data_IF_513460233628
#
_entry.id   IF_513460233628
#
_cell.length_a   1.000
_cell.length_b   1.000
_cell.length_c   1.000
_cell.angle_alpha   90.00
_cell.angle_beta   90.00
_cell.angle_gamma   90.00
#
_symmetry.space_group_name_H-M   'P 1'
#
loop_
_entity.id
_entity.type
_entity.pdbx_description
1 polymer ?
#
# COMPACT_ATOMS: atom_id res chain seq x y z
N UNK A 1 14.98 -9.41 -5.44
CA UNK A 1 14.20 -9.33 -6.60
C UNK A 1 12.99 -8.85 -5.62
N UNK A 2 12.30 -7.91 -6.06
CA UNK A 2 10.86 -7.21 -5.66
C UNK A 2 10.16 -7.72 -6.41
N UNK A 3 9.39 -8.93 -5.74
CA UNK A 3 8.33 -9.74 -6.15
C UNK A 3 6.94 -9.75 -5.62
N UNK A 4 6.59 -9.56 -5.36
CA UNK A 4 5.27 -8.75 -4.90
C UNK A 4 4.88 -7.85 -4.08
N UNK A 5 3.38 -7.72 -3.51
CA UNK A 5 3.19 -6.55 -2.44
C UNK A 5 3.97 -6.72 -1.52
N UNK A 6 4.18 -7.66 -0.44
CA UNK A 6 5.11 -7.45 0.15
C UNK A 6 6.59 -6.82 0.27
N UNK A 7 7.10 -7.45 -0.66
CA UNK A 7 8.49 -7.09 -1.09
C UNK A 7 8.30 -5.34 -1.29
N UNK A 8 7.25 -4.56 -2.18
CA UNK A 8 7.24 -3.27 -2.39
C UNK A 8 7.14 -3.05 -0.87
N UNK A 9 6.44 -3.30 -0.27
CA UNK A 9 5.94 -2.52 1.11
C UNK A 9 7.45 -2.34 1.84
N UNK A 10 8.37 -3.31 2.02
CA UNK A 10 9.44 -3.55 2.42
C UNK A 10 10.67 -2.41 1.87
N UNK A 11 10.19 -2.23 0.43
CA UNK A 11 11.05 -1.43 -0.32
C UNK A 11 10.65 -0.15 0.48
N UNK A 12 9.56 0.51 0.32
CA UNK A 12 8.88 1.18 0.80
C UNK A 12 9.02 1.82 2.25
N UNK A 13 9.37 1.29 3.28
CA UNK A 13 10.04 1.29 4.44
C UNK A 13 11.40 1.17 4.22
N UNK A 14 12.19 0.62 3.37
CA UNK A 14 13.53 0.78 3.44
C UNK A 14 13.71 2.59 3.06
N UNK A 15 13.43 2.78 1.90
CA UNK A 15 13.10 4.09 1.62
C UNK A 15 12.77 5.56 2.60
N UNK A 16 12.08 4.49 3.50
CA UNK A 16 11.43 5.78 4.85
C UNK A 16 12.47 6.19 5.64
N UNK A 17 13.04 5.16 6.10
CA UNK A 17 14.01 5.13 7.07
C UNK A 17 15.30 5.50 6.34
N UNK A 18 15.58 5.42 5.11
CA UNK A 18 16.73 6.24 4.30
C UNK A 18 16.65 7.65 4.67
N UNK A 19 15.47 8.02 4.59
CA UNK A 19 15.10 9.64 5.08
C UNK A 19 14.94 10.06 6.09
N UNK A 20 14.42 9.30 6.90
CA UNK A 20 14.52 9.44 8.48
C UNK A 20 15.11 8.70 8.93
N UNK A 21 15.94 8.89 9.93
CA UNK A 21 17.17 8.35 10.50
C UNK A 21 16.93 7.74 12.13
N UNK A 22 15.80 8.36 12.56
CA UNK A 22 15.07 8.06 13.99
C UNK A 22 14.38 7.22 13.90
N UNK A 23 13.73 6.76 12.56
CA UNK A 23 13.13 5.25 12.49
C UNK A 23 14.21 4.19 13.01
N UNK A 24 13.81 3.14 13.93
CA UNK A 24 14.57 2.49 14.30
C UNK A 24 14.51 1.36 13.78
N UNK A 25 15.74 0.71 13.10
CA UNK A 25 15.36 -1.15 12.58
C UNK A 25 14.71 -1.69 13.03
N UNK A 26 14.40 -2.08 14.17
CA UNK A 26 13.07 -3.08 15.04
C UNK A 26 11.75 -2.27 14.83
N UNK A 27 11.92 -1.26 14.22
CA UNK A 27 10.31 -0.91 14.55
C UNK A 27 9.56 -1.40 13.14
N UNK A 28 8.09 -2.29 13.09
CA UNK A 28 7.60 -2.56 12.31
C UNK A 28 7.19 -2.17 11.06
N UNK A 29 6.84 -2.75 10.15
CA UNK A 29 6.55 -1.93 8.67
C UNK A 29 5.54 -1.33 9.21
N UNK A 30 4.06 -2.01 9.63
CA UNK A 30 3.33 -1.40 9.54
C UNK A 30 3.53 0.14 10.51
N UNK A 31 4.31 -0.16 11.33
CA UNK A 31 4.02 1.17 12.09
C UNK A 31 5.09 1.94 11.26
N UNK A 32 6.08 1.80 10.67
CA UNK A 32 6.62 3.06 9.61
C UNK A 32 6.14 3.37 8.62
N UNK A 33 5.16 2.37 7.98
CA UNK A 33 3.87 2.70 6.82
C UNK A 33 2.79 3.94 7.87
N UNK A 34 2.57 3.71 8.78
CA UNK A 34 1.96 4.42 9.35
C UNK A 34 2.41 6.13 9.64
N UNK A 35 3.96 6.44 9.94
CA UNK A 35 4.43 7.03 9.48
C UNK A 35 3.99 8.30 8.70
N UNK A 36 3.59 7.73 7.63
CA UNK A 36 3.08 8.51 6.02
C UNK A 36 1.73 9.31 6.66
N UNK A 37 1.26 9.07 7.72
CA UNK A 37 0.44 9.82 7.93
C UNK A 37 0.00 11.23 8.55
N UNK A 38 1.41 11.21 8.57
CA UNK A 38 2.31 12.95 9.04
C UNK A 38 2.81 13.48 7.93
N UNK A 39 3.26 12.92 6.80
CA UNK A 39 3.14 13.48 5.76
C UNK A 39 2.04 14.07 4.76
N UNK A 40 2.05 15.66 5.11
CA UNK A 40 1.26 16.41 4.00
C UNK A 40 1.05 16.04 3.03
N UNK A 41 2.16 15.82 2.52
CA UNK A 41 1.63 15.24 0.77
C UNK A 41 0.58 14.21 0.61
N UNK A 42 1.26 13.29 0.88
CA UNK A 42 0.56 11.66 1.24
C UNK A 42 -0.26 12.01 1.80
N UNK A 43 -1.05 12.34 2.89
CA UNK A 43 -2.39 13.02 3.61
C UNK A 43 -3.04 13.61 2.08
N UNK A 44 -2.73 14.48 1.31
CA UNK A 44 -3.19 15.17 0.51
C UNK A 44 -3.52 14.10 -0.48
N UNK A 45 -2.96 12.97 -0.85
CA UNK A 45 -3.01 12.36 -2.09
C UNK A 45 -4.11 11.26 -1.25
N UNK A 46 -3.96 10.53 -0.32
CA UNK A 46 -4.62 10.10 0.26
C UNK A 46 -6.33 10.38 0.57
N UNK A 47 -6.50 11.49 1.04
CA UNK A 47 -7.29 12.05 0.99
C UNK A 47 -7.93 12.86 -0.39
N UNK A 48 -7.69 12.64 -1.72
CA UNK A 48 -7.88 12.86 -2.97
C UNK A 48 -8.76 11.59 -3.34
N UNK A 49 -8.04 10.60 -2.84
CA UNK A 49 -7.81 8.97 -3.79
C UNK A 49 -9.40 8.49 -2.93
N UNK A 50 -9.38 8.75 -1.67
CA UNK A 50 -10.65 8.79 -0.62
C UNK A 50 -11.91 9.23 -1.14
N UNK A 51 -12.08 10.50 -1.48
CA UNK A 51 -13.04 11.27 -2.05
C UNK A 51 -13.61 11.17 -3.29
N UNK A 52 -12.53 10.64 -4.58
CA UNK A 52 -12.88 10.43 -5.59
C UNK A 52 -13.79 8.57 -5.54
N UNK A 53 -13.06 7.91 -5.03
CA UNK A 53 -13.87 6.55 -4.29
C UNK A 53 -15.07 6.82 -3.15
N UNK A 54 -15.23 7.47 -3.02
CA UNK A 54 -16.38 7.58 -2.41
C UNK A 54 -16.47 7.23 -0.78
N UNK A 55 -14.96 6.88 0.19
CA UNK A 55 -14.73 6.51 0.43
C UNK A 55 -14.01 7.11 2.07
N UNK A 56 -14.18 6.83 3.17
CA UNK A 56 -13.56 7.59 4.52
C UNK A 56 -12.38 7.77 4.38
N UNK A 57 -11.63 8.93 5.08
CA UNK A 57 -10.47 8.92 4.92
C UNK A 57 -9.79 7.79 5.88
N UNK A 58 -10.40 7.69 7.02
CA UNK A 58 -10.14 7.11 8.55
C UNK A 58 -10.28 5.94 8.45
N UNK A 59 -10.88 5.01 7.24
CA UNK A 59 -11.26 4.00 7.38
C UNK A 59 -9.86 3.26 6.56
N UNK A 60 -9.57 4.09 5.41
CA UNK A 60 -8.43 3.58 4.64
C UNK A 60 -6.98 4.34 5.30
N UNK A 61 -7.12 5.22 5.96
CA UNK A 61 -5.71 5.64 6.87
C UNK A 61 -4.99 4.44 8.01
N UNK A 62 -6.46 3.67 8.41
CA UNK A 62 -6.68 2.74 9.48
C UNK A 62 -5.69 1.35 8.64
N UNK A 63 -6.29 1.08 7.49
CA UNK A 63 -5.80 -0.10 6.80
C UNK A 63 -4.13 0.23 6.85
N UNK A 64 -3.63 1.37 6.87
CA UNK A 64 -1.92 1.31 6.24
C UNK A 64 -1.23 0.49 7.42
N UNK A 65 -1.25 0.33 8.87
CA UNK A 65 -1.01 -0.41 10.00
C UNK A 65 -1.42 -2.07 9.76
N UNK A 66 -2.29 -2.31 8.77
CA UNK A 66 -2.30 -3.84 8.83
C UNK A 66 -1.76 -4.48 6.95
N UNK A 67 -1.55 -3.71 6.59
CA UNK A 67 -1.35 -3.77 5.07
C UNK A 67 0.33 -4.87 5.14
N UNK A 68 0.98 -4.51 5.72
CA UNK A 68 2.41 -5.66 5.59
C UNK A 68 1.52 -6.97 6.24
N UNK A 69 1.13 -7.31 7.41
CA UNK A 69 0.67 -8.05 7.96
C UNK A 69 -0.46 -9.08 6.67
N UNK A 70 -1.06 -8.84 6.04
CA UNK A 70 -2.17 -8.95 4.89
C UNK A 70 -1.14 -9.72 3.61
N UNK A 71 -0.27 -8.73 3.73
CA UNK A 71 0.59 -9.02 2.61
C UNK A 71 1.75 -10.47 2.64
N UNK A 72 1.95 -10.83 4.28
CA UNK A 72 2.53 -11.85 4.85
C UNK A 72 1.65 -12.91 4.83
N UNK A 73 0.58 -12.65 4.73
CA UNK A 73 -0.68 -14.41 4.65
C UNK A 73 -0.56 -14.61 3.57
N UNK A 74 -0.46 -13.56 2.85
CA UNK A 74 -1.22 -14.08 1.09
C UNK A 74 0.49 -14.59 0.45
N UNK A 75 0.77 -15.77 1.15
CA UNK A 75 2.04 -16.62 -0.15
C UNK A 75 1.92 -17.27 -0.79
N UNK A 76 1.25 -16.36 -1.93
CA UNK A 76 0.77 -17.11 -3.53
C UNK A 76 1.52 -16.18 -3.92
N UNK A 77 2.67 -16.23 -4.43
CA UNK A 77 2.87 -15.50 -5.73
C UNK A 77 4.55 -15.52 -5.60
N UNK A 78 5.27 -16.45 -6.02
CA UNK A 78 6.54 -17.14 -6.93
C UNK A 78 6.40 -15.93 -8.02
N UNK A 79 5.67 -15.23 -8.34
CA UNK A 79 5.43 -14.25 -9.95
C UNK A 79 5.99 -12.90 -9.54
N UNK A 80 6.68 -12.50 -10.41
CA UNK A 80 7.68 -11.31 -10.77
C UNK A 80 6.85 -9.68 -10.19
N UNK A 81 5.76 -9.90 -10.34
CA UNK A 81 4.74 -8.92 -10.71
C UNK A 81 4.20 -8.41 -9.09
N UNK A 82 3.92 -6.93 -9.79
CA UNK A 82 3.22 -6.71 -8.32
C UNK A 82 1.88 -6.42 -8.74
N UNK A 83 0.98 -7.19 -7.60
CA UNK A 83 -0.36 -6.54 -8.23
C UNK A 83 -1.33 -6.58 -6.90
N UNK A 84 -2.19 -6.29 -7.34
CA UNK A 84 -3.25 -5.63 -6.40
C UNK A 84 -4.65 -5.88 -7.03
N UNK A 85 -4.76 -7.13 -5.64
CA UNK A 85 -5.66 -8.21 -6.07
C UNK A 85 -7.31 -8.09 -5.94
N UNK A 86 -7.84 -7.46 -6.17
CA UNK A 86 -9.54 -7.02 -4.85
C UNK A 86 -9.97 -8.16 -4.84
N UNK A 87 -9.78 -9.12 -5.22
CA UNK A 87 -10.46 -10.70 -4.12
C UNK A 87 -9.28 -10.97 -2.93
N UNK A 88 -8.22 -10.18 -2.74
CA UNK A 88 -7.16 -11.02 -1.73
C UNK A 88 -7.32 -9.86 -0.77
N UNK A 89 -7.84 -8.61 -1.17
CA UNK A 89 -7.73 -7.33 -0.50
C UNK A 89 -9.04 -6.57 0.05
N UNK A 90 -9.39 -5.95 1.22
CA UNK A 90 -10.55 -5.17 1.24
C UNK A 90 -10.62 -3.81 0.57
N UNK A 91 -11.60 -2.85 0.14
CA UNK A 91 -11.61 -1.95 -0.86
C UNK A 91 -10.85 -1.11 -0.31
N UNK A 92 -10.82 -0.94 1.37
CA UNK A 92 -9.67 0.04 1.61
C UNK A 92 -8.51 -0.37 1.75
N UNK A 93 -7.94 -0.82 1.53
CA UNK A 93 -6.57 -1.77 1.66
C UNK A 93 -6.19 -1.92 0.10
N UNK A 94 -7.58 -2.48 -0.87
CA UNK A 94 -7.05 -1.62 -1.68
C UNK A 94 -6.42 -0.34 -2.24
N UNK A 95 -7.23 0.55 -1.93
CA UNK A 95 -6.78 1.89 -2.00
C UNK A 95 -5.76 2.02 -1.28
N UNK A 96 -5.71 1.94 0.14
CA UNK A 96 -4.27 2.38 0.67
C UNK A 96 -3.16 1.72 -0.13
N UNK A 97 -2.75 0.63 -0.90
CA UNK A 97 -2.11 0.09 -1.62
C UNK A 97 -1.57 0.51 -2.75
N UNK A 98 -2.77 0.90 -3.67
CA UNK A 98 -2.60 1.46 -4.90
C UNK A 98 -1.78 3.34 -4.94
N UNK A 99 -2.71 4.07 -3.17
CA UNK A 99 -2.08 5.44 -3.08
C UNK A 99 -0.85 5.48 -2.58
N UNK A 100 0.03 4.36 -2.21
CA UNK A 100 0.87 4.22 -1.57
C UNK A 100 2.08 3.79 -2.89
N UNK A 101 1.55 3.01 -4.01
CA UNK A 101 2.59 2.27 -5.05
C UNK A 101 2.47 3.67 -6.23
N UNK A 102 1.47 4.29 -5.86
CA UNK A 102 1.78 5.77 -6.99
C UNK A 102 2.88 6.54 -6.45
N UNK A 103 2.67 7.35 -4.71
CA UNK A 103 3.33 8.04 -4.38
C UNK A 103 4.68 7.71 -4.37
N UNK A 104 5.15 6.23 -4.45
CA UNK A 104 6.43 6.01 -4.51
C UNK A 104 6.88 5.53 -5.74
N UNK A 105 5.95 5.70 -6.66
CA UNK A 105 6.21 5.33 -7.96
C UNK A 105 6.43 3.95 -8.68
N UNK A 106 6.18 2.95 -7.94
CA UNK A 106 5.80 1.68 -8.13
C UNK A 106 4.89 1.02 -9.07
N UNK A 107 5.17 0.34 -10.32
CA UNK A 107 4.27 0.03 -11.22
C UNK A 107 3.76 -1.05 -10.87
N UNK A 108 2.44 -1.43 -10.73
CA UNK A 108 1.55 -2.43 -10.89
C UNK A 108 0.67 -3.06 -11.36
N UNK A 109 0.00 -3.97 -11.39
CA UNK A 109 -1.39 -4.78 -12.15
C UNK A 109 -2.41 -4.44 -11.36
N UNK A 110 -3.64 -4.00 -11.78
CA UNK A 110 -4.65 -4.35 -10.68
C UNK A 110 -5.47 -5.02 -11.31
N UNK A 111 -6.12 -6.32 -10.08
CA UNK A 111 -7.31 -6.91 -10.90
C UNK A 111 -8.66 -6.84 -10.00
N UNK A 112 -9.70 -6.60 -10.71
CA UNK A 112 -10.88 -6.33 -9.92
C UNK A 112 -11.82 -7.68 -9.15
N UNK A 113 -13.18 -7.36 -8.67
CA UNK A 113 -13.21 -8.47 -7.53
C UNK A 113 -13.84 -9.85 -8.74
N UNK A 114 -13.96 -9.89 -9.80
CA UNK A 114 -13.76 -10.92 -10.92
C UNK A 114 -12.68 -11.16 -11.18
N UNK A 115 -11.19 -10.83 -10.53
CA UNK A 115 -9.82 -11.49 -11.04
C UNK A 115 -9.86 -10.82 -12.91
N UNK A 116 -10.27 -10.13 -13.37
CA UNK A 116 -9.73 -9.33 -14.43
C UNK A 116 -9.00 -8.62 -14.38
N UNK A 117 -7.78 -8.30 -15.43
CA UNK A 117 -6.87 -7.50 -15.43
C UNK A 117 -7.63 -5.96 -16.21
N UNK A 118 -7.67 -4.96 -14.87
CA UNK A 118 -8.65 -4.01 -15.26
C UNK A 118 -8.05 -2.75 -14.96
N UNK A 119 -8.58 -1.43 -15.23
CA UNK A 119 -8.03 0.41 -14.46
C UNK A 119 -8.24 0.34 -13.29
N UNK A 120 -7.37 0.66 -12.08
CA UNK A 120 -7.50 1.15 -11.13
C UNK A 120 -8.18 1.97 -10.82
N UNK A 121 -9.20 1.81 -9.89
CA UNK A 121 -9.83 2.58 -9.07
C UNK A 121 -9.39 4.17 -9.13
N UNK A 122 -9.95 5.39 -9.44
CA UNK A 122 -9.06 6.51 -9.20
C UNK A 122 -10.32 7.55 -8.83
#
# INVERSE_FOLDING_TARGET
GMCNVRGALEFIRSTIRSQDKTISFREPTDNVLMSLTQDEKFISCLKQTCLLNNSQYKDVERCMGGLYHTASKNLHGHDKDIEIDARDWSANEVLALGVLFRYYNISYYYYNDKGDLAEYPY
#
